data_IF_993416430792
#
_entry.id   IF_993416430792
#
_cell.length_a   1.000
_cell.length_b   1.000
_cell.length_c   1.000
_cell.angle_alpha   90.00
_cell.angle_beta   90.00
_cell.angle_gamma   90.00
#
_symmetry.space_group_name_H-M   'P 1'
#
loop_
_entity.id
_entity.type
_entity.pdbx_description
1 polymer ?
#
# COMPACT_ATOMS: atom_id res chain seq x y z
N UNK A 1 32.35 -35.99 16.71
CA UNK A 1 31.80 -35.24 15.76
C UNK A 1 30.69 -34.05 16.48
N UNK A 2 31.91 -32.91 16.96
CA UNK A 2 31.29 -31.74 17.44
C UNK A 2 30.06 -31.05 16.78
N UNK A 3 29.25 -31.26 17.50
CA UNK A 3 27.91 -29.85 17.00
C UNK A 3 28.38 -28.79 17.15
N UNK A 4 28.89 -27.62 16.89
CA UNK A 4 28.84 -26.01 16.82
C UNK A 4 28.32 -25.89 18.00
N UNK A 5 28.01 -25.40 18.77
CA UNK A 5 27.17 -24.65 19.90
C UNK A 5 27.27 -23.41 19.81
N UNK A 6 25.93 -22.77 19.25
CA UNK A 6 26.07 -20.83 19.20
C UNK A 6 25.81 -20.75 20.56
N UNK A 7 26.03 -19.24 20.75
CA UNK A 7 25.82 -18.61 22.17
C UNK A 7 24.75 -18.50 22.66
N UNK A 8 24.43 -18.99 23.99
CA UNK A 8 23.16 -19.64 24.53
C UNK A 8 23.36 -18.08 25.75
N UNK A 9 22.16 -16.97 25.49
CA UNK A 9 21.78 -16.14 26.30
C UNK A 9 20.31 -16.59 27.00
N UNK A 10 20.28 -16.79 28.19
CA UNK A 10 18.97 -16.72 28.52
C UNK A 10 18.40 -18.15 28.29
N UNK A 11 18.24 -18.81 28.08
CA UNK A 11 17.72 -20.40 28.12
C UNK A 11 17.07 -20.65 26.72
N UNK A 12 16.91 -19.58 25.68
CA UNK A 12 16.56 -19.99 24.21
C UNK A 12 17.83 -20.47 23.83
N UNK A 13 18.42 -21.44 23.06
CA UNK A 13 19.26 -21.18 22.13
C UNK A 13 18.48 -21.12 20.46
N UNK A 14 18.52 -20.16 19.72
CA UNK A 14 18.63 -19.92 18.42
C UNK A 14 19.66 -20.67 17.52
N UNK A 15 19.06 -21.59 16.26
CA UNK A 15 19.92 -22.00 15.72
C UNK A 15 20.34 -20.98 14.82
N UNK A 16 21.68 -21.26 14.41
CA UNK A 16 22.70 -19.97 13.66
C UNK A 16 21.90 -20.60 12.28
N UNK A 17 21.26 -21.22 11.86
CA UNK A 17 20.58 -21.39 10.41
C UNK A 17 19.59 -20.26 10.25
N UNK A 18 19.20 -19.28 11.18
CA UNK A 18 18.30 -18.45 11.14
C UNK A 18 18.88 -17.23 10.86
N UNK A 19 20.09 -17.10 11.14
CA UNK A 19 20.74 -15.72 10.15
C UNK A 19 21.51 -15.82 8.63
N UNK A 20 21.07 -17.18 8.16
CA UNK A 20 21.17 -17.20 6.53
C UNK A 20 20.14 -16.99 6.06
N UNK A 21 19.12 -16.87 6.73
CA UNK A 21 17.86 -16.34 5.74
C UNK A 21 17.71 -15.24 5.33
N UNK A 22 18.30 -14.01 5.55
CA UNK A 22 18.27 -12.70 4.48
C UNK A 22 19.11 -13.46 3.97
N UNK A 23 17.77 -14.21 2.61
CA UNK A 23 17.84 -14.22 1.20
C UNK A 23 17.17 -12.90 0.93
N UNK A 24 18.34 -12.16 -0.03
CA UNK A 24 17.47 -10.75 -0.14
C UNK A 24 16.11 -11.36 -0.75
N UNK A 25 15.46 -10.53 -1.20
CA UNK A 25 14.34 -11.29 -2.08
C UNK A 25 14.91 -10.71 -3.35
N UNK A 26 14.65 -11.07 -4.43
CA UNK A 26 15.25 -11.42 -6.03
C UNK A 26 15.17 -9.21 -5.77
N UNK A 27 15.29 -8.81 -6.63
CA UNK A 27 15.58 -7.37 -6.89
C UNK A 27 14.58 -7.15 -7.79
N UNK A 28 13.78 -8.12 -8.77
CA UNK A 28 12.73 -7.97 -8.86
C UNK A 28 11.29 -7.75 -8.22
N UNK A 29 11.29 -8.27 -6.93
CA UNK A 29 10.21 -8.13 -5.81
C UNK A 29 9.85 -6.51 -5.74
N UNK A 30 11.13 -6.11 -5.17
CA UNK A 30 10.98 -4.81 -4.68
C UNK A 30 11.02 -3.86 -5.67
N UNK A 31 11.45 -3.71 -6.83
CA UNK A 31 11.68 -2.98 -7.60
C UNK A 31 10.11 -2.97 -8.83
N UNK A 32 9.54 -3.77 -8.76
CA UNK A 32 8.10 -3.39 -9.22
C UNK A 32 7.28 -2.67 -8.22
N UNK A 33 6.66 -3.24 -6.85
CA UNK A 33 6.00 -1.65 -6.33
C UNK A 33 6.97 -0.14 -6.20
N UNK A 34 7.69 -0.59 -6.07
CA UNK A 34 8.59 0.83 -6.31
C UNK A 34 8.38 1.88 -7.13
N UNK A 35 8.37 0.99 -8.67
CA UNK A 35 7.98 1.63 -9.69
C UNK A 35 6.44 2.71 -9.77
N UNK A 36 5.60 1.22 -9.67
CA UNK A 36 4.51 1.49 -9.41
C UNK A 36 3.58 3.02 -8.61
N UNK A 37 4.77 2.76 -7.02
CA UNK A 37 4.63 4.27 -6.24
C UNK A 37 4.97 5.36 -6.70
N UNK A 38 6.74 5.28 -7.60
CA UNK A 38 6.53 6.34 -8.08
C UNK A 38 5.57 7.06 -9.25
N UNK A 39 5.34 6.20 -10.38
CA UNK A 39 4.32 6.41 -11.14
C UNK A 39 3.12 7.24 -10.31
N UNK A 40 2.31 6.47 -9.03
CA UNK A 40 1.88 6.92 -8.11
C UNK A 40 1.74 8.52 -7.75
N UNK A 41 3.14 8.69 -7.76
CA UNK A 41 3.39 9.94 -6.86
C UNK A 41 3.88 11.54 -8.68
N UNK A 42 3.19 10.70 -9.83
CA UNK A 42 3.50 11.78 -10.77
C UNK A 42 2.20 12.43 -10.32
N UNK A 43 1.35 12.75 -9.77
CA UNK A 43 0.20 13.59 -9.28
C UNK A 43 0.94 14.58 -8.69
N UNK A 44 1.80 14.49 -7.56
CA UNK A 44 2.46 15.44 -7.16
C UNK A 44 3.17 16.49 -7.97
N UNK A 45 3.51 16.19 -9.27
CA UNK A 45 4.30 17.25 -9.97
C UNK A 45 4.09 18.48 -9.74
N UNK A 46 2.72 18.16 -10.37
CA UNK A 46 2.29 19.62 -10.99
C UNK A 46 1.36 20.32 -9.91
N UNK A 47 1.16 19.57 -8.96
CA UNK A 47 0.71 19.96 -7.10
C UNK A 47 1.95 20.74 -7.04
N UNK A 48 3.34 20.31 -6.77
CA UNK A 48 4.17 21.10 -6.26
C UNK A 48 5.05 21.95 -6.91
N UNK A 49 5.03 22.18 -8.22
CA UNK A 49 5.57 23.21 -9.19
C UNK A 49 4.90 24.22 -9.57
N UNK A 50 3.34 23.83 -9.63
CA UNK A 50 2.80 25.28 -9.45
C UNK A 50 2.59 26.10 -8.72
N UNK A 51 3.42 27.17 -8.65
CA UNK A 51 3.52 28.42 -7.50
C UNK A 51 2.10 29.23 -7.71
N UNK A 52 1.63 29.45 -6.48
CA UNK A 52 1.06 30.96 -6.46
C UNK A 52 -0.51 31.01 -6.65
N UNK A 53 -0.99 29.53 -7.01
CA UNK A 53 -2.20 29.55 -7.15
C UNK A 53 -2.98 29.14 -6.30
N UNK A 54 -4.68 29.78 -5.67
CA UNK A 54 -5.32 29.38 -4.73
C UNK A 54 -5.65 28.08 -4.67
N UNK A 55 -5.98 27.97 -3.05
CA UNK A 55 -6.93 26.33 -3.16
C UNK A 55 -8.05 26.43 -3.53
N UNK A 56 -8.53 25.45 -4.34
CA UNK A 56 -9.64 25.46 -4.45
C UNK A 56 -10.87 24.36 -4.38
N UNK A 57 -11.88 24.25 -4.57
CA UNK A 57 -13.16 23.15 -4.36
C UNK A 57 -11.93 21.84 -5.08
N UNK A 58 -11.52 21.97 -5.82
CA UNK A 58 -10.75 20.72 -6.40
C UNK A 58 -9.55 20.31 -5.62
N UNK A 59 -9.38 20.86 -5.15
CA UNK A 59 -8.58 20.52 -4.09
C UNK A 59 -8.70 19.91 -2.69
N UNK A 60 -10.11 20.40 -2.55
CA UNK A 60 -10.84 20.02 -1.50
C UNK A 60 -11.52 18.50 -1.53
N UNK A 61 -11.61 18.62 -2.67
CA UNK A 61 -12.72 17.07 -3.09
C UNK A 61 -11.37 15.83 -3.19
N UNK A 62 -9.84 16.62 -3.71
CA UNK A 62 -8.87 15.77 -3.68
C UNK A 62 -8.27 15.19 -2.20
N UNK A 63 -8.41 15.80 -1.36
CA UNK A 63 -8.16 15.46 0.18
C UNK A 63 -9.23 14.90 0.40
N UNK A 64 -10.31 14.96 -0.14
CA UNK A 64 -11.47 14.10 0.57
C UNK A 64 -11.42 12.95 -0.50
N UNK A 65 -11.15 12.44 -1.41
CA UNK A 65 -10.81 11.52 -1.61
C UNK A 65 -9.68 10.66 -1.17
N UNK A 66 -8.64 11.08 -0.99
CA UNK A 66 -7.26 10.89 -0.60
C UNK A 66 -7.50 10.10 0.21
N UNK A 67 -8.03 11.34 1.69
CA UNK A 67 -8.35 10.63 2.86
C UNK A 67 -9.39 9.80 3.31
N UNK A 68 -10.32 9.09 2.46
CA UNK A 68 -11.48 8.44 2.22
C UNK A 68 -10.68 7.22 1.99
N UNK A 69 -9.61 6.89 0.63
CA UNK A 69 -8.49 5.94 0.68
C UNK A 69 -7.52 5.25 1.61
N UNK A 70 -7.17 6.34 2.33
CA UNK A 70 -6.50 6.15 3.18
C UNK A 70 -7.31 5.60 4.80
N UNK A 71 -8.32 5.81 4.95
CA UNK A 71 -9.23 5.23 6.21
C UNK A 71 -9.87 4.48 5.81
N UNK A 72 -10.23 4.21 4.18
CA UNK A 72 -10.66 2.63 3.98
C UNK A 72 -9.91 1.48 4.16
N UNK A 73 -8.48 2.19 3.60
CA UNK A 73 -7.29 1.03 3.52
C UNK A 73 -7.24 0.30 4.90
N UNK A 74 -7.04 2.19 6.07
CA UNK A 74 -6.49 1.34 7.44
C UNK A 74 -7.90 0.66 7.80
N UNK A 75 -9.18 0.80 8.28
CA UNK A 75 -10.06 -0.34 8.46
C UNK A 75 -9.82 -1.41 8.01
N UNK A 76 -9.79 -1.74 7.04
CA UNK A 76 -9.32 -2.72 6.07
C UNK A 76 -8.31 -3.78 6.75
N UNK A 77 -7.21 -3.47 7.10
CA UNK A 77 -6.00 -3.78 7.02
C UNK A 77 -6.76 -4.20 8.87
N UNK A 78 -7.10 -3.19 9.83
CA UNK A 78 -8.16 -3.44 11.56
C UNK A 78 -8.23 -4.59 11.29
N UNK A 79 -9.26 -4.73 10.42
CA UNK A 79 -9.92 -6.17 10.72
C UNK A 79 -9.33 -7.10 10.00
N UNK A 80 -8.71 -7.04 8.99
CA UNK A 80 -7.90 -8.52 8.60
C UNK A 80 -6.14 -8.62 9.83
N UNK A 81 -5.52 -7.35 10.21
CA UNK A 81 -5.37 -7.90 11.80
C UNK A 81 -5.69 -8.51 12.68
N UNK A 82 -6.91 -8.44 13.25
CA UNK A 82 -8.29 -8.80 14.23
C UNK A 82 -7.92 -9.90 13.68
N UNK A 83 -8.09 -10.24 12.32
CA UNK A 83 -8.99 -11.82 12.17
C UNK A 83 -7.73 -12.42 12.06
N UNK A 84 -6.28 -12.24 12.18
CA UNK A 84 -5.33 -13.15 11.86
C UNK A 84 -4.71 -13.50 12.98
N UNK A 85 -5.06 -12.30 14.23
CA UNK A 85 -4.79 -12.39 15.80
C UNK A 85 -5.39 -13.01 16.52
N UNK A 86 -6.66 -13.85 15.78
CA UNK A 86 -7.16 -15.12 16.63
C UNK A 86 -7.05 -16.36 16.08
N UNK A 87 -5.97 -16.29 15.31
CA UNK A 87 -5.48 -17.63 14.53
C UNK A 87 -6.51 -18.70 14.05
N UNK A 88 -7.51 -17.62 13.21
CA UNK A 88 -8.47 -18.57 12.40
C UNK A 88 -7.87 -20.36 12.28
N UNK A 89 -9.23 -21.02 11.58
CA UNK A 89 -9.20 -22.15 11.25
C UNK A 89 -8.38 -22.27 9.53
N UNK A 90 -7.91 -22.96 8.82
CA UNK A 90 -7.52 -22.91 8.08
C UNK A 90 -8.13 -22.48 6.68
N UNK A 91 -9.47 -23.06 6.92
CA UNK A 91 -10.54 -23.06 5.64
C UNK A 91 -11.75 -21.59 6.26
N UNK A 92 -11.36 -21.05 7.51
CA UNK A 92 -11.89 -19.92 8.08
C UNK A 92 -11.53 -18.81 7.04
N UNK A 93 -12.61 -17.55 6.50
CA UNK A 93 -12.56 -16.68 5.43
C UNK A 93 -13.14 -15.38 6.29
N UNK A 94 -12.59 -14.10 6.32
CA UNK A 94 -12.83 -13.07 6.95
C UNK A 94 -13.84 -12.72 5.84
N UNK A 95 -15.02 -12.70 6.14
CA UNK A 95 -15.86 -11.99 5.76
C UNK A 95 -17.46 -11.31 6.87
N UNK A 96 -16.42 -10.66 7.47
CA UNK A 96 -17.00 -9.47 8.19
C UNK A 96 -16.95 -8.21 8.26
N UNK A 97 -17.70 -6.83 8.24
CA UNK A 97 -17.20 -5.73 8.08
C UNK A 97 -17.10 -5.30 6.38
N UNK A 98 -16.29 -4.42 6.42
CA UNK A 98 -15.56 -4.25 4.76
C UNK A 98 -15.43 -5.22 3.96
N UNK A 99 -15.05 -6.03 4.47
CA UNK A 99 -14.65 -8.00 3.96
C UNK A 99 -15.87 -8.40 3.76
N UNK A 100 -16.86 -8.49 3.59
CA UNK A 100 -18.19 -8.89 3.62
C UNK A 100 -18.65 -8.01 2.28
N UNK A 101 -18.10 -6.78 1.96
CA UNK A 101 -18.57 -6.09 0.98
C UNK A 101 -17.61 -6.29 -0.21
N UNK A 102 -16.25 -6.69 -0.19
CA UNK A 102 -15.06 -7.28 -1.41
C UNK A 102 -14.46 -8.14 -1.07
N UNK A 103 -13.96 -8.65 -1.62
CA UNK A 103 -12.35 -9.98 -1.25
C UNK A 103 -11.30 -9.06 -0.64
N UNK A 104 -11.12 -8.05 -1.40
CA UNK A 104 -10.12 -7.10 -1.05
C UNK A 104 -10.20 -5.69 -0.92
N UNK A 105 -11.02 -5.15 0.43
CA UNK A 105 -11.64 -3.85 0.65
C UNK A 105 -10.14 -2.93 1.16
N UNK A 106 -9.21 -3.49 1.32
CA UNK A 106 -7.82 -2.41 1.24
C UNK A 106 -7.37 -2.55 -0.04
N UNK A 107 -7.29 -3.10 -1.13
CA UNK A 107 -6.79 -2.49 -2.31
C UNK A 107 -8.27 -1.77 -3.15
N UNK A 108 -9.57 -1.10 -2.52
CA UNK A 108 -10.02 -0.65 -3.34
C UNK A 108 -9.33 1.07 -2.31
N UNK A 109 -9.34 1.11 -1.28
CA UNK A 109 -8.46 2.09 -0.44
C UNK A 109 -7.39 2.43 -1.18
N UNK A 110 -6.75 1.73 -1.36
CA UNK A 110 -5.06 2.40 -2.16
C UNK A 110 -5.35 2.38 -3.35
N UNK A 111 -6.53 1.98 -4.50
CA UNK A 111 -6.65 3.10 -5.81
C UNK A 111 -7.51 4.10 -5.34
N UNK A 112 -8.10 4.67 -4.64
CA UNK A 112 -8.65 5.42 -4.00
C UNK A 112 -8.19 6.49 -3.32
N UNK A 113 -7.34 6.33 -3.27
CA UNK A 113 -5.85 7.32 -2.29
C UNK A 113 -5.18 7.88 -3.85
N UNK A 114 -4.84 7.27 -4.64
CA UNK A 114 -3.89 7.53 -5.90
C UNK A 114 -4.86 7.97 -6.75
N UNK A 115 -6.01 8.02 -6.90
CA UNK A 115 -7.02 8.90 -7.50
C UNK A 115 -7.45 10.44 -7.11
N UNK A 116 -7.06 10.42 -5.45
CA UNK A 116 -7.04 11.37 -4.71
C UNK A 116 -5.50 12.35 -5.11
N UNK A 117 -4.92 11.46 -4.99
CA UNK A 117 -3.34 12.24 -5.32
C UNK A 117 -3.09 12.83 -7.29
N UNK A 118 -3.81 11.72 -7.68
CA UNK A 118 -3.87 12.04 -9.11
C UNK A 118 -4.94 13.46 -9.47
N UNK A 119 -5.91 13.94 -8.61
CA UNK A 119 -6.91 14.97 -8.14
C UNK A 119 -6.14 15.90 -7.73
N UNK A 120 -5.32 16.00 -7.09
CA UNK A 120 -4.60 17.16 -6.56
C UNK A 120 -3.37 17.83 -7.54
N UNK A 121 -2.80 16.72 -9.09
CA UNK A 121 -2.51 17.01 -9.96
C UNK A 121 -3.04 18.16 -11.05
N UNK A 122 -4.45 17.34 -11.20
CA UNK A 122 -5.29 18.23 -12.32
C UNK A 122 -5.77 19.66 -11.88
N UNK A 123 -6.16 19.33 -10.11
CA UNK A 123 -6.16 20.54 -9.71
C UNK A 123 -5.14 21.70 -9.47
N UNK A 124 -4.04 21.18 -10.29
CA UNK A 124 -3.18 22.32 -9.83
C UNK A 124 -2.92 22.62 -11.27
N UNK A 125 -2.78 21.70 -12.27
CA UNK A 125 -2.89 21.78 -13.80
C UNK A 125 -3.55 21.28 -14.37
N UNK A 126 -5.10 21.44 -15.08
CA UNK A 126 -5.50 20.84 -15.71
C UNK A 126 -5.58 19.92 -17.37
N UNK A 127 -3.89 20.66 -17.44
CA UNK A 127 -3.55 20.10 -19.01
C UNK A 127 -2.40 18.74 -18.56
N UNK A 128 -2.67 18.76 -17.01
CA UNK A 128 -2.07 17.89 -16.52
C UNK A 128 -2.37 15.82 -16.54
N UNK A 129 -3.12 15.89 -17.99
CA UNK A 129 -3.52 14.60 -17.75
C UNK A 129 -3.23 13.47 -17.32
N UNK A 130 -2.11 12.96 -17.66
CA UNK A 130 -0.99 12.39 -17.34
C UNK A 130 -0.51 12.24 -16.31
N UNK A 131 -1.14 12.85 -15.21
CA UNK A 131 -0.80 12.47 -13.60
C UNK A 131 -2.07 10.99 -13.62
N UNK A 132 -3.16 10.71 -14.55
CA UNK A 132 -3.95 9.52 -14.39
C UNK A 132 -2.61 8.38 -14.53
N UNK A 133 -1.85 8.42 -15.14
CA UNK A 133 -0.64 6.79 -15.61
C UNK A 133 -0.61 6.15 -13.99
N UNK A 134 -0.62 7.16 -13.00
CA UNK A 134 -0.34 7.05 -11.62
C UNK A 134 -1.76 5.47 -10.82
N UNK A 135 -2.61 6.38 -11.00
CA UNK A 135 -4.00 5.47 -10.48
C UNK A 135 -4.28 4.72 -11.65
N UNK A 136 -3.71 4.68 -13.03
CA UNK A 136 -3.99 3.52 -14.06
C UNK A 136 -3.15 2.35 -13.59
N UNK A 137 -1.93 2.75 -13.42
CA UNK A 137 -1.09 1.73 -12.96
C UNK A 137 -1.34 0.67 -12.02
N UNK A 138 -1.56 1.48 -10.83
CA UNK A 138 -2.43 0.59 -9.79
C UNK A 138 -3.49 -0.40 -10.05
N UNK A 139 -4.59 0.14 -10.83
CA UNK A 139 -5.65 -0.78 -11.39
C UNK A 139 -4.89 -1.93 -11.64
N UNK A 140 -4.13 -1.51 -12.70
CA UNK A 140 -3.69 -2.87 -13.42
C UNK A 140 -2.94 -3.59 -12.69
N UNK A 141 -1.77 -3.27 -11.97
CA UNK A 141 -1.73 -4.29 -11.53
C UNK A 141 -2.39 -4.66 -9.94
N UNK A 142 -3.63 -3.91 -9.96
CA UNK A 142 -3.83 -4.88 -8.67
C UNK A 142 -4.71 -6.26 -9.28
N UNK A 143 -5.13 -5.86 -10.84
CA UNK A 143 -6.14 -6.91 -11.34
C UNK A 143 -5.50 -8.14 -11.73
N UNK A 144 -4.09 -7.90 -11.74
CA UNK A 144 -3.18 -9.18 -11.81
C UNK A 144 -2.47 -9.83 -10.42
N UNK A 145 -3.19 -9.48 -9.56
CA UNK A 145 -2.72 -10.44 -8.39
C UNK A 145 -3.83 -11.19 -8.08
#
# INVERSE_FOLDING_TARGET
MMRACGMCSGGACWPIRALGLLKFPHPRIHLFPTLLVLAGCAGLVPALTTAGRPIGLLDALALLVASTGVLFELFADRQLHAFRARKPAPDEILSDGLWAWSRHPNYFGEITFWFGVALFGLAADPDAWWVAVGPTAMVLSLIHI
#
